data_IF_043462438645
#
_entry.id   IF_043462438645
#
_cell.length_a   1.000
_cell.length_b   1.000
_cell.length_c   1.000
_cell.angle_alpha   90.00
_cell.angle_beta   90.00
_cell.angle_gamma   90.00
#
_symmetry.space_group_name_H-M   'P 1'
#
loop_
_entity.id
_entity.type
_entity.pdbx_description
1 polymer ?
#
# COMPACT_ATOMS: atom_id res chain seq x y z
N UNK A 1 -0.88 19.60 -1.04
CA UNK A 1 -0.44 19.52 -1.75
C UNK A 1 -0.99 19.17 -3.49
N UNK A 2 0.05 19.39 -4.82
CA UNK A 2 -0.66 19.46 -6.02
C UNK A 2 -0.02 17.98 -5.95
N UNK A 3 -1.02 16.88 -7.08
CA UNK A 3 -0.43 15.81 -7.62
C UNK A 3 0.16 15.93 -8.30
N UNK A 4 0.84 17.02 -9.12
CA UNK A 4 1.79 16.99 -10.28
C UNK A 4 3.07 17.13 -9.74
N UNK A 5 3.43 16.42 -8.58
CA UNK A 5 5.24 17.15 -7.98
C UNK A 5 5.64 15.02 -7.57
N UNK A 6 4.79 13.83 -8.24
CA UNK A 6 5.12 12.56 -8.10
C UNK A 6 5.31 12.10 -9.70
N UNK A 7 6.98 11.75 -10.16
CA UNK A 7 7.03 11.44 -11.53
C UNK A 7 7.52 10.04 -11.33
N UNK A 8 7.90 9.13 -12.15
CA UNK A 8 7.67 7.81 -12.45
C UNK A 8 9.72 7.64 -12.37
N UNK A 9 9.85 6.52 -10.94
CA UNK A 9 10.78 6.45 -10.46
C UNK A 9 12.05 5.46 -11.73
N UNK A 10 12.96 6.03 -12.05
CA UNK A 10 13.60 5.34 -12.99
C UNK A 10 14.73 3.81 -12.89
N UNK A 11 14.69 3.06 -13.25
CA UNK A 11 14.43 1.43 -13.36
C UNK A 11 14.32 0.82 -11.92
N UNK A 12 12.79 1.47 -11.44
CA UNK A 12 11.84 1.01 -10.62
C UNK A 12 10.18 0.39 -10.99
N UNK A 13 10.12 -0.37 -11.95
CA UNK A 13 8.98 -1.14 -12.31
C UNK A 13 7.59 -0.46 -11.22
N UNK A 14 7.15 0.27 -11.98
CA UNK A 14 5.88 0.51 -10.63
C UNK A 14 5.94 1.54 -9.60
N UNK A 15 7.12 2.13 -9.43
CA UNK A 15 7.44 3.21 -8.43
C UNK A 15 7.38 4.43 -8.72
N UNK A 16 7.57 5.22 -8.37
CA UNK A 16 6.72 6.56 -8.45
C UNK A 16 8.15 7.35 -7.19
N UNK A 17 8.67 8.49 -7.84
CA UNK A 17 9.15 9.56 -6.65
C UNK A 17 8.52 11.09 -7.01
N UNK A 18 8.89 11.87 -5.39
CA UNK A 18 8.53 12.93 -5.12
C UNK A 18 9.58 13.67 -5.08
N UNK A 19 10.63 14.60 -6.19
CA UNK A 19 11.71 15.50 -5.79
C UNK A 19 11.27 16.52 -4.66
N UNK A 20 10.41 17.28 -4.08
CA UNK A 20 10.53 17.90 -3.54
C UNK A 20 10.25 17.18 -1.97
N UNK A 21 9.90 16.39 -1.53
CA UNK A 21 10.24 15.41 -0.74
C UNK A 21 10.91 14.62 -0.25
N UNK A 22 11.90 14.06 -1.68
CA UNK A 22 12.66 13.05 -1.22
C UNK A 22 11.91 11.12 -1.43
N UNK A 23 10.69 11.20 -0.73
CA UNK A 23 9.80 10.29 -0.90
C UNK A 23 9.71 9.30 -2.26
N UNK A 24 9.74 8.13 -2.49
CA UNK A 24 9.40 7.36 -3.53
C UNK A 24 8.58 6.45 -2.84
N UNK A 25 7.44 5.52 -3.79
CA UNK A 25 7.02 4.47 -3.29
C UNK A 25 6.80 3.90 -4.56
N UNK A 26 6.57 2.54 -4.16
CA UNK A 26 6.47 1.70 -5.37
C UNK A 26 4.95 0.86 -5.08
N UNK A 27 4.25 0.76 -5.98
CA UNK A 27 2.86 0.29 -6.01
C UNK A 27 3.16 -1.53 -6.30
N UNK A 28 2.25 -2.23 -5.79
CA UNK A 28 2.38 -3.69 -6.47
C UNK A 28 0.97 -4.02 -6.37
N UNK A 29 0.08 -4.69 -7.35
CA UNK A 29 -1.39 -5.04 -7.00
C UNK A 29 -1.77 -5.95 -8.31
N UNK A 30 -2.47 -6.85 -7.33
CA UNK A 30 -3.49 -7.89 -8.39
C UNK A 30 -3.68 -9.67 -7.85
N UNK A 31 -3.75 -10.72 -8.84
CA UNK A 31 -3.57 -11.34 -8.13
C UNK A 31 -2.94 -11.80 -7.26
N UNK A 32 -2.84 -12.33 -6.30
CA UNK A 32 -2.14 -13.19 -5.12
C UNK A 32 -2.14 -14.74 -5.24
N UNK A 33 -0.87 -15.58 -5.03
CA UNK A 33 -0.84 -16.71 -4.92
C UNK A 33 -0.91 -17.31 -3.40
N UNK A 34 -0.70 -18.80 -2.88
CA UNK A 34 -0.60 -18.45 -1.56
C UNK A 34 0.71 -18.81 -1.11
N UNK A 35 1.77 -18.69 -2.21
CA UNK A 35 3.04 -18.33 -1.61
C UNK A 35 3.58 -16.45 -1.65
N UNK A 36 2.32 -15.93 -1.90
CA UNK A 36 2.31 -14.43 -1.83
C UNK A 36 1.92 -14.19 -0.63
N UNK A 37 0.72 -14.72 -0.37
CA UNK A 37 0.01 -14.11 1.03
C UNK A 37 -0.88 -15.64 1.81
N UNK A 38 -1.21 -15.71 2.85
CA UNK A 38 -2.07 -16.73 3.21
C UNK A 38 -3.52 -16.48 3.28
N UNK A 39 -4.59 -16.88 2.48
CA UNK A 39 -5.75 -16.44 1.89
C UNK A 39 -6.36 -17.36 2.90
N UNK A 40 -6.15 -18.10 3.62
CA UNK A 40 -7.02 -18.78 4.76
C UNK A 40 -7.49 -18.20 5.75
N UNK A 41 -6.74 -17.23 6.25
CA UNK A 41 -7.02 -16.82 7.29
C UNK A 41 -7.58 -15.12 7.61
N UNK A 42 -8.44 -14.91 6.57
CA UNK A 42 -9.32 -13.56 6.56
C UNK A 42 -8.26 -12.65 6.02
N UNK A 43 -9.03 -11.63 5.67
CA UNK A 43 -8.11 -10.16 4.77
C UNK A 43 -7.28 -9.87 5.16
N UNK A 44 -7.69 -9.42 6.71
CA UNK A 44 -6.11 -8.52 7.76
C UNK A 44 -5.32 -9.91 7.89
N UNK A 45 -5.09 -10.68 8.25
CA UNK A 45 -4.33 -11.81 8.35
C UNK A 45 -3.43 -12.13 7.07
N UNK A 46 -4.27 -12.33 6.28
CA UNK A 46 -3.88 -12.25 4.62
C UNK A 46 -2.84 -11.16 3.91
N UNK A 47 -3.12 -10.00 4.32
CA UNK A 47 -2.66 -8.75 4.29
C UNK A 47 -1.25 -8.64 5.32
N UNK A 48 -1.22 -8.99 6.60
CA UNK A 48 0.03 -9.21 7.70
C UNK A 48 0.83 -10.03 6.75
N UNK A 49 0.56 -11.28 6.07
CA UNK A 49 1.38 -12.38 5.86
C UNK A 49 2.05 -11.85 4.13
N UNK A 50 1.44 -10.92 3.82
CA UNK A 50 1.78 -10.46 2.52
C UNK A 50 3.03 -9.72 2.37
N UNK A 51 2.99 -8.67 3.90
CA UNK A 51 3.70 -7.95 4.01
C UNK A 51 4.79 -8.65 3.96
N UNK A 52 5.15 -9.78 5.31
CA UNK A 52 5.89 -10.56 6.11
C UNK A 52 6.82 -11.24 4.93
N UNK A 53 5.59 -11.68 3.75
CA UNK A 53 6.81 -12.37 2.77
C UNK A 53 7.61 -11.52 1.47
N UNK A 54 6.78 -10.47 1.81
CA UNK A 54 7.08 -9.47 0.79
C UNK A 54 8.43 -8.95 1.02
N UNK A 55 9.05 -9.17 2.58
CA UNK A 55 9.67 -8.57 3.51
C UNK A 55 10.90 -10.02 3.77
N UNK A 56 10.03 -11.04 3.60
CA UNK A 56 11.11 -12.38 3.83
C UNK A 56 11.37 -12.67 5.06
N UNK A 57 10.37 -12.12 6.10
CA UNK A 57 11.05 -12.37 7.57
C UNK A 57 9.30 -11.72 8.27
N UNK A 58 9.17 -12.59 9.58
CA UNK A 58 7.89 -12.50 10.51
C UNK A 58 8.51 -11.26 11.08
N UNK A 59 7.01 -10.38 11.17
CA UNK A 59 7.05 -9.50 11.88
C UNK A 59 6.29 -9.45 13.17
N UNK A 60 6.85 -8.52 14.34
CA UNK A 60 6.16 -8.46 15.70
C UNK A 60 4.72 -7.86 15.35
N UNK A 61 3.48 -9.08 15.72
CA UNK A 61 2.02 -8.45 15.22
C UNK A 61 1.65 -7.34 16.14
N UNK A 62 2.40 -6.87 17.16
CA UNK A 62 2.27 -5.63 17.97
C UNK A 62 2.63 -4.53 16.54
N UNK A 63 3.30 -4.56 15.45
CA UNK A 63 3.88 -3.39 15.16
C UNK A 63 2.82 -3.16 14.14
N UNK A 64 1.65 -3.60 14.06
CA UNK A 64 0.53 -3.49 12.46
C UNK A 64 -0.02 -2.55 13.09
N UNK A 65 -0.42 -1.84 12.11
CA UNK A 65 -1.37 -0.63 13.01
C UNK A 65 -2.36 -0.87 12.00
N UNK A 66 -3.65 -0.46 11.98
CA UNK A 66 -5.09 -0.51 11.12
C UNK A 66 -4.93 1.05 10.30
N UNK A 67 -5.07 0.80 8.99
CA UNK A 67 -5.21 2.43 8.79
C UNK A 67 -6.11 1.99 7.59
N UNK A 68 -6.77 2.95 7.17
CA UNK A 68 -7.41 3.65 6.24
C UNK A 68 -6.61 3.43 4.17
N UNK A 69 -7.14 2.53 3.53
CA UNK A 69 -6.34 2.33 2.27
C UNK A 69 -7.77 3.19 1.33
N UNK A 70 -7.14 4.12 0.94
CA UNK A 70 -8.06 4.94 -0.54
C UNK A 70 -8.17 3.91 -1.59
N UNK A 71 -9.73 3.92 -1.75
CA UNK A 71 -10.26 2.67 -2.45
C UNK A 71 -11.32 3.76 -3.85
N UNK A 72 -10.88 3.23 -5.16
CA UNK A 72 -12.08 4.23 -6.01
C UNK A 72 -13.10 3.09 -6.52
N UNK A 73 -14.53 3.20 -6.57
CA UNK A 73 -15.19 2.31 -7.29
C UNK A 73 -15.60 3.25 -8.58
N UNK A 74 -14.73 1.73 -9.37
CA UNK A 74 -14.43 1.63 -10.71
C UNK A 74 -15.43 1.77 -11.84
N UNK A 75 -16.45 1.27 -11.24
CA UNK A 75 -17.85 0.38 -12.10
C UNK A 75 -18.89 2.19 -12.17
N UNK A 76 -18.61 2.94 -11.31
CA UNK A 76 -19.71 4.21 -11.23
C UNK A 76 -18.76 5.78 -11.86
N UNK A 77 -17.62 5.33 -12.27
CA UNK A 77 -16.62 6.52 -12.89
C UNK A 77 -16.89 7.53 -11.44
N UNK A 78 -17.07 7.40 -10.14
CA UNK A 78 -17.59 8.67 -9.22
C UNK A 78 -15.76 8.28 -8.73
N UNK A 79 -15.52 9.88 -8.18
CA UNK A 79 -14.59 9.98 -7.10
C UNK A 79 -15.24 9.22 -6.05
N UNK A 80 -16.27 8.81 -5.55
CA UNK A 80 -16.65 8.20 -4.17
C UNK A 80 -15.67 7.42 -3.62
N UNK A 81 -14.58 8.10 -2.71
CA UNK A 81 -14.36 7.69 -1.80
C UNK A 81 -14.21 7.01 -0.77
N UNK A 82 -14.14 5.35 -0.80
CA UNK A 82 -14.29 4.56 0.16
C UNK A 82 -12.81 4.11 1.15
N UNK A 83 -12.93 3.51 1.89
CA UNK A 83 -11.55 3.46 2.88
C UNK A 83 -11.55 2.00 3.23
N UNK A 84 -11.22 1.05 2.65
CA UNK A 84 -10.79 -0.34 3.13
C UNK A 84 -9.84 -0.33 3.96
N UNK A 85 -10.12 -1.09 5.23
CA UNK A 85 -9.24 -1.60 6.34
C UNK A 85 -7.70 -1.99 5.90
N UNK A 86 -6.69 -1.76 5.77
CA UNK A 86 -5.45 -1.86 5.61
C UNK A 86 -4.34 -2.21 6.71
N UNK A 87 -3.25 -2.82 6.56
CA UNK A 87 -2.40 -3.19 7.48
C UNK A 87 -1.33 -2.28 7.01
N UNK A 88 -1.00 -1.55 8.45
CA UNK A 88 0.44 -0.84 7.82
C UNK A 88 1.55 -1.03 8.95
N UNK A 89 2.94 -0.77 8.46
CA UNK A 89 3.77 -1.47 9.57
C UNK A 89 4.95 -0.20 8.70
N UNK A 90 5.78 0.22 9.69
CA UNK A 90 6.81 0.92 9.85
C UNK A 90 8.13 0.23 9.80
N UNK A 91 9.30 0.58 8.93
CA UNK A 91 10.36 0.23 8.99
C UNK A 91 11.75 1.00 8.29
N UNK A 92 12.86 0.78 8.83
CA UNK A 92 13.79 1.68 8.70
C UNK A 92 15.04 0.97 7.94
N UNK A 93 15.48 1.64 6.66
CA UNK A 93 16.51 1.01 5.91
C UNK A 93 17.54 1.88 5.51
N UNK A 94 18.65 1.68 5.84
CA UNK A 94 19.90 2.24 5.45
C UNK A 94 19.81 4.33 5.51
N UNK A 95 19.38 4.57 6.56
CA UNK A 95 18.86 6.03 6.95
C UNK A 95 17.50 6.54 6.35
N UNK A 96 16.87 5.83 5.59
CA UNK A 96 15.54 6.01 5.56
C UNK A 96 14.71 5.69 6.42
N UNK A 97 13.58 6.19 6.59
CA UNK A 97 12.06 5.57 7.27
C UNK A 97 11.22 5.21 6.18
N UNK A 98 10.67 4.33 6.48
CA UNK A 98 9.55 3.72 5.12
C UNK A 98 8.73 2.86 5.53
N UNK A 99 7.73 2.07 5.00
CA UNK A 99 6.92 1.52 5.70
C UNK A 99 6.00 0.61 4.01
N UNK A 100 5.36 -0.20 5.16
CA UNK A 100 4.57 -1.11 3.66
C UNK A 100 3.25 -0.71 4.29
N UNK A 101 1.85 -0.83 3.28
CA UNK A 101 0.92 -0.68 3.88
C UNK A 101 0.47 -1.78 2.46
N UNK A 102 -0.70 -2.44 3.25
CA UNK A 102 -1.23 -3.71 2.38
C UNK A 102 -2.50 -4.11 2.77
N UNK A 103 -3.05 -4.39 1.58
CA UNK A 103 -4.81 -4.66 1.72
C UNK A 103 -5.01 -5.83 0.45
N UNK A 104 -5.29 -6.86 1.22
CA UNK A 104 -5.61 -8.28 1.16
C UNK A 104 -7.34 -8.61 0.76
N UNK A 105 -7.50 -8.94 -0.51
CA UNK A 105 -8.85 -9.80 -0.18
C UNK A 105 -9.03 -11.59 -0.26
N UNK A 106 -8.70 -12.05 0.31
CA UNK A 106 -8.74 -13.34 0.74
C UNK A 106 -9.52 -13.98 -0.09
N UNK A 107 -10.46 -13.54 -0.03
CA UNK A 107 -11.65 -14.69 -0.92
C UNK A 107 -11.37 -14.34 -2.11
N UNK A 108 -11.40 -13.20 -2.74
CA UNK A 108 -11.11 -13.26 -3.73
C UNK A 108 -9.32 -13.31 -4.59
N UNK A 109 -8.88 -14.21 -3.90
CA UNK A 109 -7.34 -13.92 -3.94
C UNK A 109 -6.75 -13.05 -4.75
N UNK A 110 -7.04 -11.37 -4.15
CA UNK A 110 -6.64 -10.42 -4.71
C UNK A 110 -6.14 -9.54 -3.45
N UNK A 111 -5.17 -8.77 -3.78
CA UNK A 111 -4.23 -7.31 -3.10
C UNK A 111 -3.77 -6.31 -3.73
N UNK A 112 -3.44 -5.29 -2.68
CA UNK A 112 -2.62 -4.35 -3.72
C UNK A 112 -1.50 -4.26 -2.23
N UNK A 113 -0.25 -3.80 -2.52
CA UNK A 113 0.55 -3.11 -1.38
C UNK A 113 1.32 -1.75 -1.80
N UNK A 114 1.68 -0.75 -1.17
CA UNK A 114 2.51 0.05 -1.34
C UNK A 114 3.09 -0.14 -0.61
N UNK A 115 4.93 -0.16 -0.61
CA UNK A 115 5.97 0.35 -0.14
C UNK A 115 6.09 1.31 -0.09
N UNK A 116 6.98 2.47 0.78
CA UNK A 116 7.50 3.90 0.82
C UNK A 116 8.47 3.95 1.35
N UNK A 117 9.82 4.61 1.11
CA UNK A 117 10.78 5.39 1.36
C UNK A 117 10.54 6.61 1.67
N UNK A 118 10.76 7.55 3.13
CA UNK A 118 11.35 9.05 2.78
C UNK A 118 12.63 9.01 3.97
N UNK A 119 13.32 10.16 3.41
CA UNK A 119 14.36 10.56 4.24
C UNK A 119 14.31 10.90 6.13
N UNK A 120 12.82 10.87 6.33
CA UNK A 120 12.24 10.90 7.81
C UNK A 120 11.29 10.40 8.04
N UNK A 121 10.91 10.01 9.44
CA UNK A 121 9.81 9.61 9.47
C UNK A 121 8.17 10.83 9.82
N UNK A 122 8.76 11.88 9.84
CA UNK A 122 7.80 12.93 9.57
C UNK A 122 7.28 13.06 8.08
N UNK A 123 8.24 13.04 7.06
CA UNK A 123 7.82 12.78 6.10
C UNK A 123 6.98 11.53 5.38
N UNK A 124 7.88 10.07 5.75
CA UNK A 124 6.88 8.82 5.78
C UNK A 124 5.09 9.17 6.51
N UNK A 125 4.96 9.79 7.42
CA UNK A 125 3.47 9.99 8.34
C UNK A 125 2.46 11.37 7.10
N UNK A 126 3.54 12.13 6.66
CA UNK A 126 2.82 13.24 5.59
C UNK A 126 2.49 12.51 4.36
N UNK A 127 3.61 11.92 4.16
CA UNK A 127 2.91 10.96 2.94
C UNK A 127 1.94 10.19 2.62
N UNK A 128 1.49 9.43 3.60
CA UNK A 128 0.68 8.56 4.08
C UNK A 128 -0.66 8.94 4.51
N UNK A 129 -0.85 9.76 5.19
CA UNK A 129 -2.05 11.19 5.31
C UNK A 129 -2.04 12.09 4.09
N UNK A 130 -1.38 12.53 3.81
CA UNK A 130 -1.70 13.59 2.88
C UNK A 130 -1.91 13.08 1.39
N UNK A 131 -0.73 12.60 0.96
CA UNK A 131 0.16 12.63 -0.69
C UNK A 131 -0.83 11.12 -1.21
N UNK A 132 -0.78 9.65 -0.48
CA UNK A 132 -0.75 8.63 -1.08
C UNK A 132 -2.49 8.42 -1.12
N UNK A 133 -3.72 8.87 -0.55
CA UNK A 133 -5.14 9.25 -0.86
C UNK A 133 -5.21 10.19 -2.40
N UNK A 134 -4.58 10.80 -2.57
CA UNK A 134 -4.55 11.57 -3.34
C UNK A 134 -3.73 11.30 -4.88
N UNK A 135 -2.55 10.33 -4.60
CA UNK A 135 -1.48 9.79 -5.74
C UNK A 135 -2.17 8.28 -6.46
N UNK A 136 -2.49 7.32 -5.11
CA UNK A 136 -2.68 6.10 -5.63
C UNK A 136 -4.41 5.68 -4.90
N UNK A 137 -5.17 5.43 -5.55
CA UNK A 137 -6.19 4.51 -5.33
C UNK A 137 -6.51 3.09 -5.57
N UNK A 138 -7.26 2.05 -5.17
CA UNK A 138 -7.49 0.60 -5.35
C UNK A 138 -8.94 1.21 -6.03
N UNK A 139 -8.27 0.27 -7.01
CA UNK A 139 -9.86 0.35 -7.76
C UNK A 139 -11.11 -0.77 -7.41
N UNK A 140 -12.01 -1.08 -6.89
CA UNK A 140 -12.90 -1.90 -6.61
C UNK A 140 -13.94 -1.94 -7.83
N UNK A 141 -13.73 -3.16 -8.49
CA UNK A 141 -14.94 -3.81 -9.32
C UNK A 141 -15.67 -4.22 -8.98
N UNK A 142 -17.33 -4.15 -8.44
CA UNK A 142 -18.05 -4.76 -8.00
C UNK A 142 -18.14 -6.06 -8.68
N UNK A 143 -18.07 -7.70 -8.44
CA UNK A 143 -18.12 -8.64 -9.23
C UNK A 143 -19.51 -8.48 -10.07
N UNK A 144 -19.98 -8.48 -11.11
CA UNK A 144 -21.04 -8.38 -11.71
C UNK A 144 -21.58 -10.31 -11.64
N UNK A 145 -22.14 -10.38 -10.40
CA UNK A 145 -22.95 -11.84 -10.19
C UNK A 145 -24.50 -11.81 -11.71
#
# INVERSE_FOLDING_TARGET
MSSSDWSPKSGTPGGWENSATGCWVQVTNGSLTPDQADLTAGDRAASISFIEKSLGSPIDPASFVDVPFATADLTMYTEDQDIADAVLVYTDSEGLSGFFQARVFADLAEGAMVMGFCPDQTSVDTLIAEDLPAFYRIGLVAGTD
#
